data_IF_871469743080
#
_entry.id   IF_871469743080
#
_cell.length_a   1.000
_cell.length_b   1.000
_cell.length_c   1.000
_cell.angle_alpha   90.00
_cell.angle_beta   90.00
_cell.angle_gamma   90.00
#
_symmetry.space_group_name_H-M   'P 1'
#
loop_
_entity.id
_entity.type
_entity.pdbx_description
1 polymer ?
#
# COMPACT_ATOMS: atom_id res chain seq x y z
N UNK A 1 0.75 -8.70 25.90
CA UNK A 1 -0.59 -8.51 25.71
C UNK A 1 -1.29 -7.28 25.35
N UNK A 2 -1.54 -6.65 24.47
CA UNK A 2 -1.75 -5.40 24.60
C UNK A 2 -2.66 -4.83 25.54
N UNK A 3 -2.60 -3.90 26.51
CA UNK A 3 -3.58 -3.48 27.87
C UNK A 3 -4.03 -2.16 27.34
N UNK A 4 -4.12 -1.40 26.15
CA UNK A 4 -4.49 -0.31 25.85
C UNK A 4 -5.15 -0.54 24.60
N UNK A 5 -6.72 -1.66 24.81
CA UNK A 5 -7.66 -1.44 24.14
C UNK A 5 -8.53 -0.36 23.91
N UNK A 6 -8.50 0.52 24.55
CA UNK A 6 -9.53 1.94 24.51
C UNK A 6 -8.36 2.92 23.29
N UNK A 7 -6.82 2.80 23.16
CA UNK A 7 -6.24 3.45 22.05
C UNK A 7 -6.82 2.67 20.49
N UNK A 8 -7.01 3.46 20.01
CA UNK A 8 -7.96 3.43 18.68
C UNK A 8 -7.22 3.76 17.25
N UNK A 9 -7.37 3.14 16.30
CA UNK A 9 -6.62 3.57 14.80
C UNK A 9 -7.84 4.51 14.26
N UNK A 10 -9.16 3.69 14.52
CA UNK A 10 -10.14 4.47 13.72
C UNK A 10 -10.98 4.32 15.03
N UNK A 11 -12.10 5.26 13.88
CA UNK A 11 -13.58 5.69 14.78
C UNK A 11 -14.40 4.89 14.56
N UNK A 12 -15.79 5.59 14.29
CA UNK A 12 -17.51 4.84 13.89
C UNK A 12 -16.43 4.54 12.31
N UNK A 13 -17.12 3.19 11.88
CA UNK A 13 -17.90 2.49 12.58
C UNK A 13 -16.81 1.34 12.91
N UNK A 14 -16.09 1.55 12.55
CA UNK A 14 -14.83 -0.21 12.52
C UNK A 14 -14.56 -0.04 14.37
N UNK A 15 -13.91 1.07 14.43
CA UNK A 15 -13.65 0.60 16.19
C UNK A 15 -12.11 0.07 16.52
N UNK A 16 -11.54 0.00 15.25
CA UNK A 16 -10.21 -0.98 15.44
C UNK A 16 -8.94 -0.35 16.31
N UNK A 17 -9.11 -0.98 17.17
CA UNK A 17 -7.47 -1.02 18.23
C UNK A 17 -6.32 -0.56 17.56
N UNK A 18 -5.47 0.48 17.88
CA UNK A 18 -4.20 0.77 17.15
C UNK A 18 -3.04 -0.73 16.83
N UNK A 19 -3.61 -1.59 18.26
CA UNK A 19 -2.86 -2.53 18.15
C UNK A 19 -2.88 -3.73 16.79
N UNK A 20 -4.19 -3.67 16.72
CA UNK A 20 -4.86 -4.94 15.86
C UNK A 20 -4.55 -3.85 14.78
N UNK A 21 -4.90 -2.71 14.35
CA UNK A 21 -4.53 -2.03 13.05
C UNK A 21 -3.10 -2.36 12.43
N UNK A 22 -2.31 -1.98 13.40
CA UNK A 22 -0.75 -1.94 13.47
C UNK A 22 -0.05 -3.67 12.91
N UNK A 23 -1.00 -4.68 13.75
CA UNK A 23 -0.83 -6.02 13.53
C UNK A 23 -1.41 -5.96 11.97
N UNK A 24 -2.53 -5.60 11.35
CA UNK A 24 -2.88 -6.13 10.33
C UNK A 24 -1.67 -5.96 9.32
N UNK A 25 -1.16 -3.89 9.47
CA UNK A 25 -0.37 -3.32 8.60
C UNK A 25 1.00 -4.06 8.40
N UNK A 26 1.08 -4.75 9.41
CA UNK A 26 2.74 -5.25 9.71
C UNK A 26 2.44 -6.67 8.55
N UNK A 27 1.65 -7.18 9.05
CA UNK A 27 1.22 -8.77 8.22
C UNK A 27 1.33 -8.33 6.89
N UNK A 28 0.67 -7.66 6.51
CA UNK A 28 0.25 -6.64 4.53
C UNK A 28 1.82 -6.37 4.30
N UNK A 29 2.36 -5.69 5.06
CA UNK A 29 4.10 -4.80 4.76
C UNK A 29 4.89 -6.35 4.54
N UNK A 30 5.11 -7.23 5.32
CA UNK A 30 5.78 -8.24 5.61
C UNK A 30 5.69 -9.03 4.16
N UNK A 31 4.42 -9.66 3.75
CA UNK A 31 4.12 -10.09 2.49
C UNK A 31 4.70 -9.70 1.48
N UNK A 32 4.44 -7.94 1.16
CA UNK A 32 4.36 -7.37 0.23
C UNK A 32 5.76 -7.25 0.17
N UNK A 33 6.58 -7.06 0.91
CA UNK A 33 8.00 -7.12 1.39
C UNK A 33 8.56 -8.06 0.46
N UNK A 34 9.11 -9.20 1.37
CA UNK A 34 9.19 -10.31 0.99
C UNK A 34 8.90 -10.43 -0.61
N UNK A 35 7.83 -10.11 -1.30
CA UNK A 35 7.63 -10.83 -3.21
C UNK A 35 8.12 -9.15 -3.82
N UNK A 36 8.79 -8.11 -2.95
CA UNK A 36 8.60 -7.34 -3.96
C UNK A 36 10.36 -6.89 -3.48
N UNK A 37 10.97 -8.22 -2.93
CA UNK A 37 12.59 -7.85 -2.35
C UNK A 37 13.03 -6.89 -1.96
N UNK A 38 12.07 -6.08 -1.37
CA UNK A 38 12.35 -5.25 0.01
C UNK A 38 13.27 -5.83 1.74
N UNK A 39 13.49 -5.00 2.43
CA UNK A 39 14.67 -5.86 3.80
C UNK A 39 13.07 -6.04 4.68
N UNK A 40 12.54 -6.86 4.81
CA UNK A 40 11.79 -7.28 5.99
C UNK A 40 11.40 -6.86 6.88
N UNK A 41 12.82 -6.46 7.58
CA UNK A 41 12.99 -5.95 9.58
C UNK A 41 12.54 -4.66 8.93
N UNK A 42 13.29 -4.16 8.04
CA UNK A 42 12.92 -2.34 8.19
C UNK A 42 11.34 -2.20 7.84
N UNK A 43 11.02 -3.03 6.73
CA UNK A 43 9.64 -3.00 6.48
C UNK A 43 8.30 -3.16 7.79
N UNK A 44 8.95 -3.92 8.42
CA UNK A 44 7.81 -4.54 9.73
C UNK A 44 8.52 -3.16 10.87
N UNK A 45 9.59 -2.58 10.67
CA UNK A 45 9.64 -1.20 11.89
C UNK A 45 8.83 -0.23 10.94
N UNK A 46 8.62 -0.08 9.93
CA UNK A 46 8.46 0.95 9.35
C UNK A 46 6.66 0.84 9.70
N UNK A 47 6.19 -0.67 9.33
CA UNK A 47 4.91 -0.64 9.48
C UNK A 47 4.30 -0.73 10.81
N UNK A 48 5.52 -0.82 11.71
CA UNK A 48 4.56 -0.73 13.55
C UNK A 48 4.70 0.82 13.76
N UNK A 49 5.09 1.53 13.32
CA UNK A 49 5.72 2.78 13.67
C UNK A 49 4.68 3.57 13.24
N UNK A 50 4.30 3.41 11.49
CA UNK A 50 3.82 4.72 11.16
C UNK A 50 2.16 5.41 11.52
N UNK A 51 1.89 4.81 12.46
CA UNK A 51 0.48 5.07 13.13
C UNK A 51 0.70 5.15 14.64
N UNK A 52 1.91 4.88 15.29
CA UNK A 52 1.84 4.78 16.65
C UNK A 52 1.73 5.95 17.26
N UNK A 53 1.99 7.66 16.60
CA UNK A 53 1.44 8.86 17.09
C UNK A 53 -0.08 8.77 17.17
N UNK A 54 -0.98 7.64 16.82
CA UNK A 54 -2.41 7.45 17.26
C UNK A 54 -2.81 7.59 18.30
N UNK A 55 -1.82 6.90 19.03
CA UNK A 55 -1.93 7.16 20.65
C UNK A 55 -1.98 8.47 21.65
N UNK A 56 -1.61 9.64 20.57
CA UNK A 56 -1.50 10.79 21.04
C UNK A 56 -3.12 11.90 21.64
N UNK A 57 -3.31 12.09 22.09
CA UNK A 57 -4.95 12.74 22.80
C UNK A 57 -5.32 13.31 22.03
N UNK A 58 -4.47 13.94 21.46
CA UNK A 58 -5.60 15.03 20.11
C UNK A 58 -6.05 13.82 19.18
N UNK A 59 -5.79 13.44 18.47
CA UNK A 59 -5.77 12.38 17.56
C UNK A 59 -7.24 11.26 18.49
N UNK A 60 -7.09 10.70 19.44
CA UNK A 60 -8.28 9.99 20.12
C UNK A 60 -9.36 10.88 20.47
N UNK A 61 -9.46 12.29 20.83
CA UNK A 61 -10.29 12.66 20.58
C UNK A 61 -10.96 13.38 19.76
N UNK A 62 -10.29 13.60 18.66
CA UNK A 62 -10.57 13.33 17.52
C UNK A 62 -11.68 12.23 16.76
N UNK A 63 -11.28 11.86 17.33
CA UNK A 63 -11.89 10.09 16.66
C UNK A 63 -13.44 10.16 17.66
N UNK A 64 -13.62 10.90 18.68
CA UNK A 64 -14.57 11.09 19.19
C UNK A 64 -15.90 12.29 18.74
N UNK A 65 -14.96 12.96 17.55
CA UNK A 65 -15.97 14.38 17.36
C UNK A 65 -15.76 15.77 17.99
N UNK A 66 -14.43 15.55 18.43
CA UNK A 66 -13.74 16.69 19.15
C UNK A 66 -12.95 17.46 17.84
N UNK A 67 -13.04 19.15 17.29
CA UNK A 67 -12.23 19.60 16.65
C UNK A 67 -11.11 20.18 17.19
N UNK A 68 -9.70 20.11 16.80
CA UNK A 68 -8.60 20.77 17.20
C UNK A 68 -8.77 22.02 16.52
N UNK A 69 -7.78 23.11 17.04
CA UNK A 69 -7.74 24.23 15.82
C UNK A 69 -6.79 24.18 14.75
N UNK A 70 -5.57 23.56 15.27
CA UNK A 70 -4.66 23.27 14.73
C UNK A 70 -5.00 21.48 13.66
N UNK A 71 -3.90 21.58 12.66
CA UNK A 71 -4.05 20.55 12.03
C UNK A 71 -2.62 19.49 12.51
N UNK A 72 -3.54 18.66 13.34
CA UNK A 72 -2.95 17.68 13.56
C UNK A 72 -2.57 16.29 12.72
N UNK A 73 -1.38 16.23 12.51
CA UNK A 73 -0.44 14.91 11.86
C UNK A 73 0.49 13.81 12.46
N UNK A 74 -0.70 12.65 12.84
CA UNK A 74 0.11 11.82 13.31
C UNK A 74 1.32 11.03 13.29
N UNK A 75 1.54 11.07 11.97
CA UNK A 75 2.70 10.98 11.22
C UNK A 75 4.01 11.74 11.93
N UNK A 76 3.86 12.70 12.00
CA UNK A 76 4.66 13.75 13.10
C UNK A 76 4.71 13.00 13.76
N UNK A 77 3.70 13.00 15.35
CA UNK A 77 3.99 12.08 16.38
C UNK A 77 4.53 11.04 16.56
N UNK A 78 4.19 10.25 15.27
CA UNK A 78 5.27 8.77 15.56
C UNK A 78 6.54 8.64 14.95
N UNK A 79 7.43 10.09 14.45
CA UNK A 79 8.27 10.41 14.42
C UNK A 79 9.24 10.51 15.52
N UNK A 80 8.31 11.14 16.77
CA UNK A 80 9.25 11.30 18.25
C UNK A 80 9.96 9.75 18.74
N UNK A 81 9.46 8.63 18.04
CA UNK A 81 9.69 7.74 18.45
C UNK A 81 11.08 6.96 17.70
N UNK A 82 11.34 8.04 16.65
CA UNK A 82 12.35 7.36 15.63
C UNK A 82 13.66 7.11 16.58
N UNK A 83 14.21 7.94 17.78
CA UNK A 83 15.73 6.94 19.07
C UNK A 83 15.40 5.62 18.75
N UNK A 84 14.11 4.93 18.36
CA UNK A 84 13.95 3.52 18.82
C UNK A 84 14.57 2.82 17.93
N UNK A 85 14.62 2.89 16.59
CA UNK A 85 14.88 2.53 15.74
C UNK A 85 16.59 2.85 15.32
N UNK A 86 16.76 1.55 14.74
CA UNK A 86 18.10 2.12 13.89
C UNK A 86 19.13 2.83 13.62
N UNK A 87 20.24 3.94 13.49
CA UNK A 87 19.90 4.33 12.74
C UNK A 87 20.03 4.43 11.30
N UNK A 88 20.85 3.50 10.63
CA UNK A 88 21.11 3.07 9.23
C UNK A 88 19.81 2.71 8.62
N UNK A 89 18.51 2.47 9.50
CA UNK A 89 17.08 2.80 8.80
C UNK A 89 16.65 3.13 8.96
N UNK A 90 16.88 4.66 9.62
CA UNK A 90 16.20 5.93 9.81
C UNK A 90 15.71 6.02 8.26
N UNK A 91 16.10 6.24 7.04
CA UNK A 91 15.92 6.95 6.07
C UNK A 91 14.80 6.24 5.49
N UNK A 92 14.72 4.80 5.36
CA UNK A 92 14.01 4.11 4.89
C UNK A 92 12.04 4.53 6.04
N UNK A 93 12.61 4.23 7.16
CA UNK A 93 11.04 4.61 7.84
C UNK A 93 11.14 5.84 8.10
N UNK A 94 11.70 6.86 7.55
CA UNK A 94 11.31 8.39 7.87
C UNK A 94 9.96 8.41 6.40
N UNK A 95 10.69 7.18 5.12
CA UNK A 95 10.39 8.11 4.03
C UNK A 95 8.78 6.84 4.16
N UNK A 96 9.05 5.81 4.95
CA UNK A 96 7.91 5.34 5.00
C UNK A 96 6.44 5.93 6.04
N UNK A 97 6.93 6.49 7.14
CA UNK A 97 6.34 7.55 7.71
C UNK A 97 5.44 8.57 7.21
N UNK A 98 6.56 9.40 7.31
CA UNK A 98 6.33 11.34 6.49
C UNK A 98 5.33 11.29 5.85
N UNK A 99 5.26 10.49 4.75
CA UNK A 99 4.42 10.77 3.38
C UNK A 99 3.20 9.71 3.15
N UNK A 100 2.59 8.87 4.30
CA UNK A 100 1.72 7.74 3.47
C UNK A 100 0.28 8.14 3.62
N UNK A 101 0.24 9.37 3.61
CA UNK A 101 -1.04 10.12 3.86
C UNK A 101 -1.56 11.46 2.59
N UNK A 102 0.11 12.06 3.21
CA UNK A 102 0.11 13.35 2.35
C UNK A 102 1.18 13.50 2.23
N UNK A 103 1.93 14.81 0.82
CA UNK A 103 3.21 15.08 0.86
C UNK A 103 3.92 15.52 1.47
N UNK A 104 5.09 15.56 1.24
CA UNK A 104 6.13 16.25 2.11
C UNK A 104 5.86 18.18 2.10
N UNK A 105 5.63 18.10 0.92
CA UNK A 105 5.81 19.83 0.68
C UNK A 105 4.85 20.15 -0.18
N UNK A 106 4.37 21.02 -0.51
CA UNK A 106 3.21 21.56 -1.26
C UNK A 106 2.01 20.73 -1.42
N UNK A 107 1.47 19.86 -0.80
CA UNK A 107 0.21 19.25 -0.45
C UNK A 107 -0.87 20.46 -0.98
N UNK A 108 -1.34 19.41 -1.81
CA UNK A 108 -2.73 20.29 -2.43
C UNK A 108 -3.58 21.23 -1.02
N UNK A 109 -3.41 20.65 0.13
CA UNK A 109 -4.29 21.66 1.29
C UNK A 109 -3.02 22.22 1.94
N UNK A 110 -1.90 22.14 1.78
CA UNK A 110 -0.99 23.32 2.49
C UNK A 110 -0.91 22.30 3.75
N UNK A 111 -0.88 21.11 3.76
CA UNK A 111 -1.02 20.29 4.92
C UNK A 111 0.44 19.21 5.03
N UNK A 112 0.94 19.56 3.96
CA UNK A 112 2.66 18.50 3.98
C UNK A 112 3.39 18.58 5.68
N UNK A 113 4.18 18.32 5.86
CA UNK A 113 5.15 17.96 6.70
C UNK A 113 5.98 19.57 7.17
N UNK A 114 6.35 19.73 5.39
CA UNK A 114 6.84 21.09 5.63
C UNK A 114 6.16 22.18 5.39
N UNK A 115 4.71 21.95 5.12
CA UNK A 115 3.67 23.24 4.89
C UNK A 115 3.44 23.52 6.31
N UNK A 116 3.09 22.30 6.79
CA UNK A 116 2.63 22.90 8.47
C UNK A 116 3.18 23.83 9.26
N UNK A 117 5.07 23.81 8.86
CA UNK A 117 5.83 24.67 9.29
C UNK A 117 5.46 25.84 9.03
N UNK A 118 4.90 26.24 8.11
CA UNK A 118 5.02 27.58 7.72
C UNK A 118 3.56 28.49 7.65
N UNK A 119 2.26 27.12 7.85
CA UNK A 119 0.94 28.03 8.17
C UNK A 119 0.55 27.54 9.34
N UNK A 120 1.33 27.36 10.18
CA UNK A 120 0.89 27.04 12.06
C UNK A 120 2.12 27.26 12.78
N UNK A 121 1.62 27.72 13.60
CA UNK A 121 2.36 28.10 14.94
C UNK A 121 2.71 27.35 15.84
N UNK A 122 4.17 26.77 16.25
CA UNK A 122 4.69 25.95 17.19
C UNK A 122 4.24 24.52 16.89
N UNK A 123 4.43 24.32 15.28
CA UNK A 123 3.92 22.63 15.13
C UNK A 123 4.50 21.83 15.65
N UNK A 124 5.90 22.07 16.17
CA UNK A 124 6.72 20.73 16.98
C UNK A 124 5.88 20.53 18.23
N UNK A 125 6.04 21.67 19.46
CA UNK A 125 4.72 21.91 20.57
C UNK A 125 3.81 21.17 20.74
N UNK A 126 2.69 21.56 19.70
CA UNK A 126 1.80 21.03 19.40
C UNK A 126 1.35 19.62 19.35
N UNK A 127 2.05 19.09 18.36
CA UNK A 127 2.16 16.88 18.21
C UNK A 127 2.85 16.66 18.95
N UNK A 128 3.95 17.07 19.54
CA UNK A 128 4.57 16.66 21.15
C UNK A 128 4.10 16.77 21.97
N UNK A 129 2.93 17.63 22.41
CA UNK A 129 2.03 17.94 23.66
C UNK A 129 2.27 17.00 24.80
N UNK A 130 1.57 17.14 25.74
CA UNK A 130 2.13 16.33 26.87
C UNK A 130 2.59 15.20 27.21
N UNK A 131 3.63 15.11 26.40
CA UNK A 131 4.57 13.58 25.85
C UNK A 131 4.85 13.02 27.14
N UNK A 132 4.87 13.21 28.32
CA UNK A 132 4.88 12.35 29.04
C UNK A 132 3.83 11.52 29.46
N UNK A 133 2.68 12.02 29.58
CA UNK A 133 1.22 11.66 29.31
C UNK A 133 1.09 10.22 28.44
N UNK A 134 1.33 10.07 27.25
CA UNK A 134 1.17 9.26 26.00
C UNK A 134 2.35 8.94 26.05
N UNK A 135 3.21 9.00 25.55
CA UNK A 135 4.64 8.53 25.31
C UNK A 135 5.02 6.89 26.13
N UNK A 136 4.32 6.96 27.53
CA UNK A 136 4.05 5.52 27.92
C UNK A 136 3.58 4.96 27.10
N UNK A 137 2.27 5.03 26.65
CA UNK A 137 1.14 4.31 26.37
C UNK A 137 1.18 3.87 24.57
N UNK A 138 2.36 4.77 24.10
CA UNK A 138 3.29 4.28 22.72
C UNK A 138 4.10 3.49 23.08
N UNK A 139 4.96 3.32 23.77
CA UNK A 139 5.69 2.48 24.08
C UNK A 139 5.78 1.61 24.52
N UNK A 140 4.60 1.12 25.32
CA UNK A 140 3.88 -0.65 26.10
C UNK A 140 2.86 -1.23 24.79
N UNK A 141 2.61 -0.17 23.75
CA UNK A 141 1.80 -0.73 22.36
C UNK A 141 3.27 -1.24 21.46
N UNK A 142 4.38 -0.96 21.56
CA UNK A 142 5.42 -0.84 20.73
C UNK A 142 6.25 -2.37 21.11
N UNK A 143 6.26 -2.28 22.60
CA UNK A 143 7.02 -3.43 23.37
C UNK A 143 6.06 -4.53 22.96
N UNK A 144 4.49 -4.38 22.50
CA UNK A 144 3.90 -5.86 22.42
C UNK A 144 4.01 -6.10 20.69
N UNK A 145 4.71 -5.72 20.23
CA UNK A 145 5.28 -6.02 18.86
C UNK A 145 7.12 -6.51 18.94
N UNK A 146 7.62 -6.74 19.94
CA UNK A 146 9.40 -7.18 20.38
C UNK A 146 10.11 -5.39 19.98
N UNK A 147 9.58 -4.86 20.13
CA UNK A 147 10.41 -3.63 19.71
C UNK A 147 11.50 -3.04 21.16
N UNK A 148 11.95 -3.26 21.22
CA UNK A 148 13.34 -2.81 22.60
C UNK A 148 12.56 -1.53 23.20
N UNK A 149 11.75 -1.14 24.06
CA UNK A 149 11.63 0.26 24.45
C UNK A 149 12.70 0.36 25.73
N UNK A 150 12.99 1.56 25.36
CA UNK A 150 13.47 2.73 26.34
C UNK A 150 12.61 4.02 26.43
N UNK A 151 12.33 4.73 28.13
CA UNK A 151 12.01 5.77 28.69
C UNK A 151 12.67 6.69 27.48
N UNK A 152 11.92 7.43 26.74
CA UNK A 152 11.95 9.01 25.69
C UNK A 152 12.53 9.60 26.40
N UNK A 153 13.04 10.92 26.67
CA UNK A 153 13.35 11.86 27.57
C UNK A 153 11.90 13.17 25.89
N UNK A 154 11.98 13.95 26.16
CA UNK A 154 11.39 15.09 25.86
C UNK A 154 12.30 16.01 24.78
N UNK A 155 13.55 16.23 25.80
CA UNK A 155 14.79 16.33 24.24
C UNK A 155 14.88 15.65 23.45
N UNK A 156 15.07 14.09 23.70
CA UNK A 156 15.31 13.00 22.49
C UNK A 156 14.20 12.71 21.69
N UNK A 157 12.83 13.29 22.02
CA UNK A 157 11.93 13.47 20.68
C UNK A 157 11.89 14.45 20.36
N UNK A 158 12.69 16.04 20.69
CA UNK A 158 12.51 17.11 19.72
C UNK A 158 13.58 16.78 18.87
N UNK A 159 14.51 16.34 19.28
CA UNK A 159 15.94 16.13 18.84
C UNK A 159 15.37 15.32 17.42
N UNK A 160 14.49 13.91 17.79
CA UNK A 160 14.36 13.12 16.20
C UNK A 160 13.29 14.26 15.61
N UNK A 161 12.54 15.46 15.76
CA UNK A 161 11.73 15.84 15.09
C UNK A 161 12.75 17.14 14.31
N UNK A 162 13.66 17.40 14.88
CA UNK A 162 14.68 18.10 14.02
C UNK A 162 15.81 17.50 13.18
N UNK A 163 15.96 16.06 13.49
CA UNK A 163 16.45 15.26 12.50
C UNK A 163 15.42 14.99 10.82
N UNK A 164 14.24 14.97 11.52
CA UNK A 164 13.07 14.35 10.27
C UNK A 164 13.58 15.34 9.70
N UNK A 165 12.87 16.54 10.04
CA UNK A 165 12.93 17.99 9.42
C UNK A 165 13.79 18.35 8.58
N UNK A 166 15.21 17.92 9.02
CA UNK A 166 15.99 18.26 7.92
C UNK A 166 16.46 16.87 6.94
N UNK A 167 16.28 15.87 7.28
CA UNK A 167 15.90 15.09 6.20
C UNK A 167 14.66 15.38 5.07
N UNK A 168 13.56 15.92 5.43
CA UNK A 168 12.62 16.36 4.66
C UNK A 168 13.08 17.28 3.51
N UNK A 169 13.48 18.58 4.49
CA UNK A 169 14.36 19.30 3.79
C UNK A 169 14.90 19.31 2.74
N UNK A 170 16.13 18.52 3.16
CA UNK A 170 17.00 17.87 2.21
C UNK A 170 16.10 17.12 0.74
N UNK A 171 15.40 16.02 1.41
CA UNK A 171 14.50 15.30 0.14
C UNK A 171 13.74 16.38 -0.59
N UNK A 172 13.45 16.80 -0.20
CA UNK A 172 12.65 17.86 -1.07
C UNK A 172 13.02 18.80 -2.00
N UNK A 173 14.56 19.17 -1.85
CA UNK A 173 15.39 20.56 -2.47
C UNK A 173 16.04 19.66 -3.62
N UNK A 174 16.56 17.74 -3.25
CA UNK A 174 17.53 17.22 -3.53
C UNK A 174 17.12 16.14 -4.44
N UNK A 175 16.02 15.73 -4.60
CA UNK A 175 15.53 14.42 -5.05
C UNK A 175 14.32 14.91 -6.25
N UNK A 176 14.08 14.12 -7.52
CA UNK A 176 13.20 14.37 -8.40
C UNK A 176 12.71 12.64 -8.35
N UNK A 177 11.89 12.48 -7.79
CA UNK A 177 11.48 11.01 -7.57
C UNK A 177 10.09 10.38 -7.27
N UNK A 178 9.90 9.04 -7.03
CA UNK A 178 9.23 8.55 -6.13
C UNK A 178 10.12 8.05 -4.58
N UNK A 179 9.06 7.68 -4.14
CA UNK A 179 9.54 6.45 -2.45
C UNK A 179 9.31 5.32 -2.38
N UNK A 180 9.71 4.71 -3.02
CA UNK A 180 9.32 2.75 -3.23
C UNK A 180 9.22 2.47 -1.84
N UNK A 181 9.52 2.74 -0.48
CA UNK A 181 9.61 2.83 0.60
C UNK A 181 7.71 3.06 0.87
N UNK A 182 7.88 4.33 0.72
CA UNK A 182 6.23 5.27 0.94
C UNK A 182 5.17 4.22 0.17
N UNK A 183 5.09 3.48 -0.85
CA UNK A 183 4.74 2.99 -1.92
C UNK A 183 4.31 2.03 -1.19
N UNK A 184 5.32 1.02 -0.94
CA UNK A 184 5.15 -0.18 0.06
C UNK A 184 4.26 -0.14 1.22
N UNK A 185 4.57 1.03 2.24
CA UNK A 185 3.45 1.26 3.54
C UNK A 185 2.38 1.62 2.82
N UNK A 186 1.81 2.31 1.79
CA UNK A 186 0.56 3.00 1.29
C UNK A 186 0.15 1.82 0.85
N UNK A 187 0.44 0.81 0.27
CA UNK A 187 -0.37 -0.40 -0.42
C UNK A 187 -0.65 -1.57 0.88
N UNK A 188 -0.19 -1.67 1.77
CA UNK A 188 -0.03 -2.09 2.93
C UNK A 188 -1.21 -2.05 4.03
N UNK A 189 -1.25 -0.32 4.32
CA UNK A 189 -1.81 0.14 5.16
C UNK A 189 -3.14 0.15 4.18
N UNK A 190 -3.41 0.71 3.15
CA UNK A 190 -4.72 0.56 2.43
C UNK A 190 -5.42 -0.74 2.31
N UNK A 191 -4.12 -1.93 2.39
CA UNK A 191 -5.36 -2.92 2.36
C UNK A 191 -5.41 -3.63 3.50
N UNK A 192 -4.85 -3.56 4.75
CA UNK A 192 -5.04 -3.83 6.19
C UNK A 192 -6.29 -3.27 6.32
N UNK A 193 -6.76 -1.58 6.11
CA UNK A 193 -7.40 -0.77 6.21
C UNK A 193 -8.79 -1.47 5.49
N UNK A 194 -8.29 -2.09 4.34
CA UNK A 194 -9.54 -2.34 3.75
C UNK A 194 -9.95 -4.18 3.90
N UNK A 195 -9.41 -4.57 4.46
CA UNK A 195 -9.46 -6.11 4.87
C UNK A 195 -10.12 -5.93 6.17
N UNK A 196 -8.91 -5.32 6.93
CA UNK A 196 -9.58 -5.44 8.59
C UNK A 196 -9.12 -6.75 9.42
N UNK A 197 -10.41 -7.97 9.74
CA UNK A 197 -10.29 -9.10 9.94
C UNK A 197 -9.83 -10.63 8.77
N UNK A 198 -10.26 -10.03 8.25
CA UNK A 198 -9.77 -10.82 6.21
C UNK A 198 -8.39 -10.49 6.51
N UNK A 199 -7.87 -9.72 6.84
CA UNK A 199 -6.35 -9.68 6.22
C UNK A 199 -5.73 -10.67 5.96
N UNK A 200 -5.15 -11.23 6.68
CA UNK A 200 -4.85 -12.87 7.08
C UNK A 200 -5.26 -13.92 6.08
N UNK A 201 -6.00 -13.69 5.86
CA UNK A 201 -6.94 -14.68 4.70
C UNK A 201 -6.64 -14.40 3.11
N UNK A 202 -6.46 -13.07 2.82
CA UNK A 202 -6.48 -12.14 1.63
C UNK A 202 -5.17 -12.08 1.73
N UNK A 203 -4.79 -11.97 2.68
CA UNK A 203 -3.09 -11.91 1.72
C UNK A 203 -2.35 -13.57 1.16
N UNK A 204 -2.91 -14.80 1.60
CA UNK A 204 -2.16 -15.60 1.22
C UNK A 204 -2.47 -16.19 -0.31
N UNK A 205 -3.32 -15.02 -0.75
CA UNK A 205 -3.46 -15.53 -2.80
C UNK A 205 -2.59 -13.95 -2.85
N UNK A 206 -1.77 -13.27 -2.06
CA UNK A 206 -1.52 -12.35 -2.51
C UNK A 206 -0.26 -12.94 -3.83
N UNK A 207 0.22 -12.31 -4.76
CA UNK A 207 1.53 -12.02 -5.68
C UNK A 207 1.67 -13.34 -5.80
N UNK A 208 0.72 -14.39 -5.82
CA UNK A 208 0.50 -15.77 -6.62
C UNK A 208 0.82 -15.35 -7.94
N UNK A 209 1.75 -16.11 -8.56
CA UNK A 209 2.23 -16.43 -10.49
C UNK A 209 1.13 -17.54 -11.23
N UNK A 210 0.45 -16.96 -12.27
CA UNK A 210 -0.72 -18.09 -12.55
C UNK A 210 0.16 -18.70 -13.32
N UNK A 211 -0.20 -20.08 -13.55
CA UNK A 211 -0.15 -21.13 -14.30
C UNK A 211 -0.70 -21.10 -15.85
N UNK A 212 -0.03 -20.69 -16.85
CA UNK A 212 -0.84 -19.96 -18.34
C UNK A 212 -0.58 -20.72 -19.23
N UNK A 213 -0.27 -22.54 -18.61
CA UNK A 213 -0.68 -23.77 -19.37
C UNK A 213 -1.41 -23.52 -20.53
N UNK A 214 -3.03 -23.52 -20.18
CA UNK A 214 -4.45 -23.17 -20.72
C UNK A 214 -3.68 -22.60 -22.06
N UNK A 215 -3.13 -21.73 -22.58
CA UNK A 215 -2.97 -20.82 -23.40
C UNK A 215 -1.77 -21.50 -24.32
N UNK A 216 -1.79 -22.36 -24.29
CA UNK A 216 -0.37 -23.38 -25.21
C UNK A 216 -1.22 -24.22 -26.22
N UNK A 217 -2.57 -24.17 -25.76
CA UNK A 217 -3.60 -25.02 -27.01
C UNK A 217 -3.28 -24.53 -28.11
N UNK A 218 -2.99 -25.70 -29.24
CA UNK A 218 -2.74 -25.17 -30.95
C UNK A 218 -4.62 -25.87 -31.38
N UNK A 219 -4.80 -24.92 -32.09
CA UNK A 219 -5.63 -24.81 -33.18
C UNK A 219 -5.83 -24.34 -34.23
N UNK A 220 -6.68 -24.99 -35.07
CA UNK A 220 -6.53 -24.59 -36.60
C UNK A 220 -7.03 -23.85 -37.16
N UNK A 221 -7.88 -22.57 -36.36
CA UNK A 221 -8.64 -21.53 -36.39
C UNK A 221 -8.01 -20.27 -35.86
N UNK A 222 -6.67 -20.96 -34.69
CA UNK A 222 -6.37 -19.50 -34.27
C UNK A 222 -4.27 -20.22 -34.70
N UNK A 223 -3.93 -19.56 -35.77
CA UNK A 223 -2.73 -19.61 -36.74
C UNK A 223 -1.35 -19.49 -35.90
N UNK A 224 -1.72 -18.26 -34.67
CA UNK A 224 -0.91 -17.82 -33.86
C UNK A 224 -0.84 -19.33 -32.51
N UNK A 225 -1.32 -19.95 -32.69
CA UNK A 225 -1.05 -20.84 -32.04
C UNK A 225 0.21 -21.80 -32.36
N UNK A 226 0.77 -22.34 -33.67
CA UNK A 226 1.84 -22.69 -33.68
C UNK A 226 2.48 -22.12 -34.11
N UNK A 227 2.75 -20.77 -33.90
CA UNK A 227 4.04 -19.75 -33.91
C UNK A 227 4.85 -20.25 -32.63
N UNK A 228 5.90 -19.88 -32.54
CA UNK A 228 6.77 -19.82 -31.24
C UNK A 228 6.62 -18.46 -30.38
N UNK A 229 6.12 -18.69 -28.93
CA UNK A 229 6.17 -17.45 -28.22
C UNK A 229 7.46 -17.36 -27.41
N UNK A 230 8.43 -18.20 -27.51
CA UNK A 230 9.60 -18.04 -27.08
C UNK A 230 10.36 -17.12 -27.55
N UNK A 231 11.21 -15.91 -27.01
CA UNK A 231 11.66 -14.73 -27.34
C UNK A 231 12.47 -14.34 -26.10
N UNK A 232 14.01 -14.04 -25.99
CA UNK A 232 14.88 -13.14 -25.30
C UNK A 232 14.55 -11.53 -25.50
N UNK A 233 13.64 -11.03 -26.19
CA UNK A 233 13.20 -9.35 -26.56
C UNK A 233 11.91 -9.59 -25.43
N UNK A 234 12.44 -8.29 -24.40
CA UNK A 234 11.77 -8.29 -23.55
C UNK A 234 10.13 -7.42 -24.09
N UNK A 235 10.21 -7.22 -25.76
CA UNK A 235 8.85 -6.43 -25.87
C UNK A 235 8.50 -7.30 -27.00
N UNK A 236 7.02 -7.48 -27.48
CA UNK A 236 6.96 -8.19 -28.44
C UNK A 236 5.33 -7.57 -29.02
N UNK A 237 5.48 -6.69 -30.41
CA UNK A 237 4.04 -6.88 -30.89
C UNK A 237 4.16 -7.80 -32.18
N UNK A 238 2.66 -7.96 -32.02
CA UNK A 238 1.86 -8.63 -32.16
C UNK A 238 0.94 -8.14 -33.70
N UNK A 239 0.82 -7.74 -35.07
CA UNK A 239 0.08 -8.10 -35.56
C UNK A 239 -0.94 -8.63 -36.49
N UNK A 240 -1.91 -8.91 -36.43
CA UNK A 240 -2.78 -10.45 -36.78
C UNK A 240 -4.22 -10.12 -36.77
N UNK A 241 -5.20 -10.42 -37.66
CA UNK A 241 -6.44 -10.27 -37.61
C UNK A 241 -7.19 -11.05 -36.51
N UNK A 242 -8.66 -10.52 -36.20
CA UNK A 242 -9.21 -10.83 -35.83
C UNK A 242 -9.54 -12.05 -35.45
N UNK A 243 -9.66 -12.63 -34.03
CA UNK A 243 -9.82 -14.60 -34.18
C UNK A 243 -8.39 -15.57 -34.27
N UNK A 244 -7.31 -14.73 -34.98
CA UNK A 244 -5.97 -15.39 -35.12
C UNK A 244 -4.94 -15.78 -34.00
N UNK A 245 -6.16 -15.85 -33.02
CA UNK A 245 -5.12 -16.21 -31.46
C UNK A 245 -4.38 -15.09 -30.90
N UNK A 246 -4.75 -14.06 -31.15
CA UNK A 246 -4.16 -12.64 -30.66
C UNK A 246 -3.52 -13.09 -28.96
N UNK A 247 -4.86 -13.55 -27.90
CA UNK A 247 -4.77 -13.37 -26.69
C UNK A 247 -3.42 -14.76 -26.15
N UNK A 248 -3.99 -15.37 -26.34
CA UNK A 248 -3.44 -17.09 -26.53
C UNK A 248 -1.58 -16.83 -26.45
N UNK A 249 -1.33 -16.29 -27.90
CA UNK A 249 0.16 -16.14 -28.36
C UNK A 249 0.92 -15.30 -27.21
N UNK A 250 -0.07 -14.09 -26.65
CA UNK A 250 0.26 -12.55 -25.96
C UNK A 250 0.83 -13.75 -24.59
N UNK A 251 -0.20 -14.25 -24.22
CA UNK A 251 -0.40 -14.68 -22.27
C UNK A 251 0.58 -15.62 -22.34
N UNK A 252 1.30 -16.28 -23.47
CA UNK A 252 2.16 -17.50 -23.15
C UNK A 252 3.78 -16.57 -23.31
N UNK A 253 3.73 -15.50 -23.79
CA UNK A 253 5.13 -14.39 -23.70
C UNK A 253 5.08 -13.96 -22.12
N UNK A 254 3.97 -13.71 -21.39
CA UNK A 254 3.84 -13.28 -19.52
C UNK A 254 4.50 -14.74 -18.97
N UNK A 255 5.42 -14.15 -18.16
CA UNK A 255 6.48 -15.08 -17.01
C UNK A 255 5.96 -14.99 -15.80
N UNK A 256 5.08 -14.02 -15.43
CA UNK A 256 4.99 -13.96 -13.59
C UNK A 256 3.22 -13.19 -13.38
N UNK A 257 3.11 -11.90 -12.99
CA UNK A 257 1.73 -11.49 -12.86
C UNK A 257 1.56 -11.28 -13.81
N UNK A 258 -0.11 -10.57 -14.52
CA UNK A 258 -0.14 -10.03 -15.93
C UNK A 258 -1.15 -9.10 -15.37
N UNK A 259 -0.86 -7.54 -16.03
CA UNK A 259 -1.48 -7.10 -16.32
C UNK A 259 -2.00 -6.85 -17.44
N UNK A 260 -3.42 -6.98 -17.51
CA UNK A 260 -4.25 -6.77 -19.33
C UNK A 260 -4.77 -5.64 -19.48
N UNK A 261 -4.61 -5.18 -20.84
CA UNK A 261 -5.32 -3.48 -20.55
C UNK A 261 -6.22 -3.99 -21.62
N UNK A 262 -7.21 -2.99 -21.67
CA UNK A 262 -8.29 -2.84 -22.13
C UNK A 262 -9.40 -1.63 -22.77
N UNK A 263 -9.69 -1.05 -23.46
CA UNK A 263 -10.06 0.03 -23.46
C UNK A 263 -11.77 0.49 -22.85
N UNK A 264 -12.40 -0.42 -23.25
CA UNK A 264 -13.33 -0.83 -22.69
C UNK A 264 -14.44 -1.51 -21.48
N UNK A 265 -15.17 -0.90 -20.48
CA UNK A 265 -15.56 -1.57 -19.71
C UNK A 265 -15.82 -3.17 -19.83
N UNK A 266 -16.62 -3.11 -21.30
CA UNK A 266 -17.58 -4.72 -21.46
C UNK A 266 -16.20 -5.35 -22.13
N UNK A 267 -15.57 -4.84 -22.45
CA UNK A 267 -14.34 -5.79 -23.37
C UNK A 267 -13.54 -6.37 -21.77
N UNK A 268 -13.10 -5.73 -20.93
CA UNK A 268 -12.66 -6.25 -19.69
C UNK A 268 -13.44 -7.13 -18.88
N UNK A 269 -15.09 -6.70 -18.62
CA UNK A 269 -15.53 -7.70 -17.67
C UNK A 269 -15.96 -8.73 -18.70
N UNK A 270 -15.76 -8.86 -19.98
CA UNK A 270 -15.74 -10.29 -20.69
C UNK A 270 -14.12 -10.70 -20.73
N UNK A 271 -13.09 -10.33 -20.56
CA UNK A 271 -11.88 -10.96 -20.10
C UNK A 271 -11.84 -11.50 -19.40
N UNK A 272 -12.20 -10.89 -17.94
CA UNK A 272 -12.33 -11.23 -16.46
C UNK A 272 -13.16 -12.78 -16.71
N UNK A 273 -14.38 -12.76 -16.93
CA UNK A 273 -15.37 -13.91 -17.15
C UNK A 273 -14.31 -15.27 -18.01
N UNK A 274 -13.74 -14.46 -18.84
CA UNK A 274 -13.19 -15.58 -19.96
C UNK A 274 -11.86 -16.37 -18.85
N UNK A 275 -11.24 -15.46 -18.45
CA UNK A 275 -9.71 -15.77 -17.90
C UNK A 275 -10.11 -16.56 -16.56
N UNK A 276 -11.45 -16.29 -16.19
CA UNK A 276 -11.90 -17.03 -14.28
C UNK A 276 -12.17 -18.01 -15.05
N UNK A 277 -13.04 -18.38 -16.10
CA UNK A 277 -13.35 -19.63 -16.65
C UNK A 277 -11.98 -20.79 -17.30
N UNK A 278 -11.18 -19.74 -18.13
CA UNK A 278 -10.35 -20.62 -18.56
C UNK A 278 -8.80 -21.10 -17.80
N UNK A 279 -8.55 -20.42 -16.74
CA UNK A 279 -7.70 -20.77 -15.88
C UNK A 279 -7.81 -21.44 -14.16
N UNK A 280 -9.13 -20.96 -13.84
CA UNK A 280 -9.79 -21.64 -12.99
C UNK A 280 -9.26 -23.12 -12.37
N UNK A 281 -9.32 -24.08 -12.99
CA UNK A 281 -9.24 -25.55 -12.57
C UNK A 281 -7.85 -25.87 -12.40
N UNK A 282 -6.62 -24.74 -13.15
CA UNK A 282 -5.56 -25.14 -13.10
C UNK A 282 -4.35 -24.12 -11.94
N UNK A 283 -5.25 -23.34 -11.50
CA UNK A 283 -5.13 -21.97 -10.73
C UNK A 283 -5.18 -22.19 -9.19
N UNK A 284 -5.97 -23.03 -8.05
CA UNK A 284 -7.01 -22.93 -7.24
C UNK A 284 -6.28 -21.63 -6.64
N UNK A 285 -7.17 -20.63 -6.08
CA UNK A 285 -6.97 -19.71 -5.43
C UNK A 285 -6.81 -18.52 -5.96
N UNK A 286 -6.37 -18.24 -7.29
CA UNK A 286 -6.10 -17.43 -8.49
C UNK A 286 -6.95 -16.25 -8.38
N UNK A 287 -5.98 -15.03 -7.74
CA UNK A 287 -6.60 -13.43 -7.20
C UNK A 287 -6.87 -12.96 -8.73
N UNK A 288 -7.70 -13.33 -9.57
CA UNK A 288 -7.94 -12.44 -11.08
C UNK A 288 -9.10 -11.40 -10.27
N UNK A 289 -8.52 -9.78 -11.09
CA UNK A 289 -9.02 -8.51 -10.60
C UNK A 289 -9.73 -7.73 -11.28
N UNK A 290 -10.41 -6.66 -11.79
CA UNK A 290 -11.15 -5.99 -12.37
C UNK A 290 -10.84 -4.71 -12.09
N UNK A 291 -10.28 -3.69 -12.83
CA UNK A 291 -10.30 -1.96 -12.47
C UNK A 291 -10.22 -1.27 -13.53
N UNK A 292 -12.11 -0.98 -13.72
CA UNK A 292 -12.12 0.43 -14.25
C UNK A 292 -13.09 1.20 -13.06
N UNK A 293 -13.68 2.56 -14.36
CA UNK A 293 -14.81 3.33 -13.08
C UNK A 293 -15.34 2.79 -12.40
N UNK A 294 -16.39 1.84 -13.09
CA UNK A 294 -17.48 1.17 -12.51
C UNK A 294 -16.95 -0.40 -12.06
N UNK A 295 -16.07 -0.59 -11.20
CA UNK A 295 -15.49 -1.71 -10.97
C UNK A 295 -15.59 -2.32 -9.77
N UNK A 296 -16.74 -1.08 -8.92
CA UNK A 296 -16.91 -1.08 -8.09
C UNK A 296 -18.66 -1.63 -7.97
N UNK A 297 -19.23 -1.89 -9.08
CA UNK A 297 -20.61 -2.62 -9.01
C UNK A 297 -20.50 -3.94 -10.03
N UNK A 298 -19.29 -4.67 -10.32
CA UNK A 298 -19.15 -5.92 -10.28
C UNK A 298 -19.92 -7.05 -9.00
N UNK A 299 -20.97 -7.19 -9.05
CA UNK A 299 -21.22 -7.94 -8.54
C UNK A 299 -20.78 -9.44 -8.19
N UNK A 300 -19.97 -9.73 -7.43
CA UNK A 300 -19.51 -11.60 -7.71
C UNK A 300 -20.95 -12.70 -7.25
N UNK A 301 -20.81 -13.56 -7.50
CA UNK A 301 -21.81 -14.21 -7.21
C UNK A 301 -21.74 -14.83 -6.15
N UNK A 302 -21.20 -14.05 -5.00
CA UNK A 302 -21.18 -14.42 -3.86
C UNK A 302 -21.16 -13.13 -2.73
N UNK A 303 -21.46 -12.04 -2.98
CA UNK A 303 -22.04 -10.37 -2.80
C UNK A 303 -21.03 -10.37 -1.75
N UNK A 304 -20.03 -10.47 -1.66
CA UNK A 304 -18.72 -10.20 -0.62
C UNK A 304 -18.36 -9.22 -1.04
N UNK A 305 -18.57 -7.52 -0.07
CA UNK A 305 -18.41 -6.22 -0.04
C UNK A 305 -16.46 -5.85 -0.42
N UNK A 306 -15.94 -6.75 0.53
CA UNK A 306 -14.48 -6.80 0.79
C UNK A 306 -13.89 -7.04 -0.53
N UNK A 307 -14.47 -8.03 -1.65
CA UNK A 307 -14.03 -8.46 -2.78
C UNK A 307 -13.90 -7.42 -3.66
N UNK A 308 -15.07 -6.55 -3.92
CA UNK A 308 -15.32 -5.39 -4.77
C UNK A 308 -14.01 -4.44 -4.43
N UNK A 309 -13.86 -4.05 -3.22
CA UNK A 309 -12.68 -3.14 -2.38
C UNK A 309 -11.32 -3.38 -2.89
N UNK A 310 -11.04 -4.96 -2.51
CA UNK A 310 -10.03 -5.44 -3.42
C UNK A 310 -8.96 -5.21 -4.58
N UNK A 311 -10.04 -5.09 -5.35
CA UNK A 311 -9.83 -4.80 -6.86
C UNK A 311 -8.98 -3.37 -7.02
N UNK A 312 -8.96 -2.70 -5.92
CA UNK A 312 -7.83 -1.22 -6.44
C UNK A 312 -6.17 -1.70 -5.57
N UNK A 313 -6.76 -2.85 -4.62
CA UNK A 313 -5.27 -2.84 -4.10
C UNK A 313 -4.07 -3.74 -4.60
N UNK A 314 -2.80 -3.71 -4.20
CA UNK A 314 -1.85 -4.78 -4.95
C UNK A 314 -2.14 -5.97 -4.72
N UNK A 315 -1.21 -6.84 -5.37
CA UNK A 315 -0.63 -7.66 -5.43
C UNK A 315 -1.98 -8.91 -5.70
N UNK A 316 -2.42 -8.52 -6.98
CA UNK A 316 -3.06 -9.64 -8.00
C UNK A 316 -2.32 -10.23 -8.60
N UNK A 317 -2.69 -11.19 -8.89
CA UNK A 317 -2.18 -12.59 -10.01
C UNK A 317 -1.94 -12.22 -11.27
N UNK A 318 -3.52 -11.71 -11.90
CA UNK A 318 -3.97 -10.91 -13.05
C UNK A 318 -5.03 -9.71 -12.80
N UNK A 319 -4.40 -9.03 -13.31
CA UNK A 319 -5.32 -7.33 -13.26
C UNK A 319 -5.66 -7.15 -14.34
N UNK A 320 -7.35 -7.16 -15.12
CA UNK A 320 -7.36 -6.57 -16.37
C UNK A 320 -7.82 -5.52 -15.99
N UNK A 321 -7.68 -4.12 -17.00
CA UNK A 321 -7.90 -2.83 -16.31
C UNK A 321 -7.34 -2.03 -17.67
N UNK A 322 -8.19 -0.66 -17.28
CA UNK A 322 -7.75 0.37 -18.72
C UNK A 322 -6.92 1.20 -18.29
N UNK A 323 -6.32 1.71 -19.62
CA UNK A 323 -4.91 2.37 -19.74
C UNK A 323 -4.78 2.95 -19.15
N UNK A 324 -6.19 3.84 -18.88
CA UNK A 324 -6.18 5.20 -17.84
C UNK A 324 -5.78 4.77 -16.37
N UNK A 325 -6.04 3.74 -16.13
CA UNK A 325 -5.49 3.15 -14.39
C UNK A 325 -4.09 3.48 -14.39
N UNK A 326 -3.29 2.93 -15.39
CA UNK A 326 -1.71 3.18 -15.48
C UNK A 326 -1.72 4.59 -15.48
N UNK A 327 -1.61 5.56 -16.70
CA UNK A 327 -1.70 6.93 -16.47
C UNK A 327 -1.08 7.43 -15.35
N UNK A 328 -2.38 7.35 -14.49
CA UNK A 328 -2.11 7.84 -12.68
C UNK A 328 -0.09 7.57 -12.93
N UNK A 329 0.21 6.99 -13.35
CA UNK A 329 1.56 6.34 -12.70
C UNK A 329 2.42 7.99 -13.68
N UNK A 330 2.22 8.23 -14.72
CA UNK A 330 2.87 8.90 -15.35
C UNK A 330 2.39 10.16 -15.20
N UNK A 331 1.46 10.58 -14.32
CA UNK A 331 1.10 12.06 -14.41
C UNK A 331 1.24 12.00 -12.39
N UNK A 332 1.66 11.04 -11.60
CA UNK A 332 2.09 11.42 -10.52
C UNK A 332 1.00 10.98 -9.45
N UNK A 333 -0.45 10.70 -10.24
CA UNK A 333 -1.46 10.31 -9.09
C UNK A 333 -1.60 10.05 -7.50
N UNK A 334 -1.74 10.70 -6.80
CA UNK A 334 -2.41 9.98 -5.44
C UNK A 334 -2.61 8.10 -5.59
N UNK A 335 -1.17 8.22 -4.68
CA UNK A 335 -1.18 6.02 -5.08
C UNK A 335 -0.02 5.67 -6.02
N UNK A 336 0.15 6.55 -6.82
CA UNK A 336 1.41 5.83 -7.76
C UNK A 336 2.50 5.44 -7.29
N UNK A 337 2.86 5.67 -6.22
CA UNK A 337 3.98 4.85 -5.62
C UNK A 337 3.89 3.48 -5.16
N UNK A 338 2.25 3.46 -4.81
CA UNK A 338 2.36 1.71 -4.42
C UNK A 338 1.37 1.15 -5.76
N UNK A 339 1.09 1.89 -6.94
CA UNK A 339 0.62 1.29 -8.11
C UNK A 339 2.28 1.13 -8.96
N UNK A 340 3.24 1.51 -8.96
CA UNK A 340 4.21 1.32 -9.52
C UNK A 340 5.00 -0.03 -8.88
N UNK A 341 5.04 0.00 -7.77
CA UNK A 341 5.47 -1.75 -6.88
C UNK A 341 4.24 -2.53 -7.30
N UNK A 342 3.16 -2.54 -7.23
CA UNK A 342 2.35 -3.63 -8.23
C UNK A 342 2.42 -3.96 -9.44
N UNK A 343 2.64 -2.90 -10.02
CA UNK A 343 3.47 -3.63 -11.76
C UNK A 343 4.75 -4.08 -11.86
N UNK A 344 5.48 -4.14 -10.98
CA UNK A 344 6.60 -4.72 -11.09
C UNK A 344 7.07 -6.08 -10.43
N UNK A 345 6.08 -5.95 -9.40
CA UNK A 345 5.81 -7.55 -9.29
C UNK A 345 5.43 -8.57 -10.03
#
# INVERSE_FOLDING_TARGET
>A
MNRHEAIKAKGKPEWTTLFDHLTHVKLAVEKMAVNLGFDVEIARIGAIFHDIGKAHPVFQKRLEGEKSEQTFRHELASLFFLPLIKEEWHDAVIEMIVAHHKSIYWDSKRKGILDLTQEEPDVMAFHLGNWEDWSPIALDILACFGVPTVALSREAAIQAYEQVRAFCDSKARNEKGYSSWRGLLMGADHFASAMIHQTEEKLANLYQKPGLTFFNRRHRLYPLSYYSAESEKTHTMVVASTGAGKTDFLFRRCRGRVFYTLPFQASINAMYYRLRNDLGRDNPGLDIRVLHAASSLIEKDDGDREDIVLQRHPGSSIKVLTPYQLAGIALGSKGYEAMILDVQG
#
